data_IF_323304322886
#
_entry.id   IF_323304322886
#
_cell.length_a   1.000
_cell.length_b   1.000
_cell.length_c   1.000
_cell.angle_alpha   90.00
_cell.angle_beta   90.00
_cell.angle_gamma   90.00
#
_symmetry.space_group_name_H-M   'P 1'
#
loop_
_entity.id
_entity.type
_entity.pdbx_description
1 polymer ?
#
# COMPACT_ATOMS: atom_id res chain seq x y z
N UNK A 1 24.98 -25.96 44.78
CA UNK A 1 23.70 -26.27 45.99
C UNK A 1 23.16 -24.76 45.47
N UNK A 2 22.37 -24.66 44.79
CA UNK A 2 21.08 -24.22 44.10
C UNK A 2 21.80 -22.52 43.86
N UNK A 3 21.04 -21.92 42.81
CA UNK A 3 20.16 -21.65 41.92
C UNK A 3 20.38 -20.06 41.13
N UNK A 4 19.67 -19.91 40.40
CA UNK A 4 19.63 -19.22 39.38
C UNK A 4 18.28 -18.02 39.79
N UNK A 5 19.11 -16.52 39.67
CA UNK A 5 17.92 -15.85 38.79
C UNK A 5 18.55 -14.57 38.28
N UNK A 6 17.82 -14.59 36.62
CA UNK A 6 18.41 -13.62 35.62
C UNK A 6 16.98 -12.83 36.58
N UNK A 7 17.88 -11.03 36.41
CA UNK A 7 16.80 -10.08 36.30
C UNK A 7 17.33 -9.63 34.67
N UNK A 8 15.38 -9.55 34.03
CA UNK A 8 15.19 -9.13 32.89
C UNK A 8 15.05 -7.86 32.42
N UNK A 9 16.14 -7.16 32.13
CA UNK A 9 15.56 -5.92 31.15
C UNK A 9 15.96 -6.07 29.85
N UNK A 10 14.64 -5.85 29.62
CA UNK A 10 14.42 -6.80 28.33
C UNK A 10 12.65 -6.55 27.50
N UNK A 11 11.44 -5.71 28.12
CA UNK A 11 10.33 -6.23 27.49
C UNK A 11 9.68 -4.53 27.46
N UNK A 12 10.22 -4.13 26.50
CA UNK A 12 9.44 -2.73 26.19
C UNK A 12 9.15 -2.25 24.58
N UNK A 13 9.62 -3.27 24.05
CA UNK A 13 9.09 -2.68 22.39
C UNK A 13 8.84 -4.03 21.53
N UNK A 14 7.86 -3.79 20.69
CA UNK A 14 7.12 -4.91 20.26
C UNK A 14 5.49 -4.76 20.62
N UNK A 15 4.73 -3.57 20.73
CA UNK A 15 3.68 -3.42 20.59
C UNK A 15 2.95 -2.32 19.26
N UNK A 16 2.52 -2.80 18.62
CA UNK A 16 2.07 -1.85 17.39
C UNK A 16 1.38 -2.84 16.21
N UNK A 17 -0.07 -3.29 16.11
CA UNK A 17 -1.04 -3.69 15.26
C UNK A 17 -1.19 -2.96 14.14
N UNK A 18 -1.27 -3.60 12.93
CA UNK A 18 -1.68 -2.85 12.25
C UNK A 18 -2.76 -3.37 10.65
N UNK A 19 -3.05 -3.26 9.82
CA UNK A 19 -4.12 -3.29 8.82
C UNK A 19 -3.52 -2.48 7.30
N UNK A 20 -2.80 -3.31 6.13
CA UNK A 20 -2.83 -2.98 4.96
C UNK A 20 -4.61 -3.06 4.35
N UNK A 21 -5.04 -2.12 3.51
CA UNK A 21 -6.17 -1.67 2.67
C UNK A 21 -5.66 -2.26 1.24
N UNK A 22 -5.61 -3.24 0.74
CA UNK A 22 -4.82 -3.54 -0.29
C UNK A 22 -6.63 -4.48 -0.59
N UNK A 23 -7.15 -3.42 -2.03
CA UNK A 23 -8.22 -4.33 -2.82
C UNK A 23 -7.25 -5.52 -3.56
N UNK A 24 -8.07 -6.43 -2.96
CA UNK A 24 -7.76 -7.98 -4.03
C UNK A 24 -9.49 -8.34 -3.89
N UNK A 25 -10.19 -7.56 -4.08
CA UNK A 25 -11.55 -8.39 -4.07
C UNK A 25 -12.72 -8.23 -5.06
N UNK A 26 -12.32 -8.76 -6.36
CA UNK A 26 -13.88 -9.56 -6.89
C UNK A 26 -12.83 -10.80 -8.21
N UNK A 27 -12.58 -11.72 -7.23
CA UNK A 27 -12.55 -13.39 -7.94
C UNK A 27 -13.14 -14.13 -6.72
N UNK A 28 -15.00 -14.38 -6.66
CA UNK A 28 -15.26 -15.23 -6.06
C UNK A 28 -15.88 -16.01 -7.52
N UNK A 29 -15.09 -17.65 -7.73
CA UNK A 29 -15.89 -18.88 -7.76
C UNK A 29 -16.15 -18.58 -9.45
N UNK A 30 -14.81 -18.66 -10.06
CA UNK A 30 -15.50 -19.78 -11.60
C UNK A 30 -14.98 -21.60 -11.28
N UNK A 31 -15.51 -22.46 -11.59
CA UNK A 31 -15.30 -23.90 -11.36
C UNK A 31 -14.21 -24.41 -12.32
N UNK A 32 -13.12 -25.03 -12.42
CA UNK A 32 -12.89 -26.09 -13.16
C UNK A 32 -13.09 -25.88 -14.43
N UNK A 33 -11.59 -25.35 -15.45
CA UNK A 33 -11.12 -26.50 -16.34
C UNK A 33 -9.91 -25.70 -16.83
N UNK A 34 -8.68 -26.56 -16.46
CA UNK A 34 -7.27 -26.62 -17.48
C UNK A 34 -7.89 -26.83 -19.32
N UNK A 35 -7.46 -26.03 -20.13
CA UNK A 35 -6.85 -26.72 -21.22
C UNK A 35 -5.53 -25.57 -21.62
N UNK A 36 -4.50 -26.29 -21.42
CA UNK A 36 -3.38 -25.63 -21.99
C UNK A 36 -3.22 -25.62 -23.54
N UNK A 37 -2.21 -24.42 -23.88
CA UNK A 37 -1.46 -24.40 -25.53
C UNK A 37 -2.35 -22.98 -26.13
N UNK A 38 -1.42 -22.18 -26.16
CA UNK A 38 -1.06 -21.46 -27.28
C UNK A 38 0.51 -20.91 -27.46
N UNK A 39 1.15 -21.26 -28.33
CA UNK A 39 2.55 -20.42 -28.22
C UNK A 39 1.99 -19.20 -29.13
N UNK A 40 2.55 -18.43 -29.00
CA UNK A 40 3.01 -17.42 -30.52
C UNK A 40 4.21 -16.37 -29.99
N UNK A 41 5.01 -16.59 -30.71
CA UNK A 41 6.55 -15.86 -30.14
C UNK A 41 6.71 -14.14 -31.33
N UNK A 42 7.59 -13.58 -30.37
CA UNK A 42 7.50 -12.18 -31.26
C UNK A 42 6.63 -11.30 -31.17
N UNK A 43 6.93 -10.00 -30.28
CA UNK A 43 7.47 -8.91 -30.63
C UNK A 43 8.20 -8.43 -29.66
N UNK A 44 9.21 -7.30 -30.19
CA UNK A 44 9.62 -6.97 -29.02
C UNK A 44 9.49 -5.83 -28.09
N UNK A 45 9.02 -5.93 -27.06
CA UNK A 45 8.88 -5.08 -25.95
C UNK A 45 10.08 -4.03 -25.74
N UNK A 46 10.65 -3.11 -26.17
CA UNK A 46 11.81 -1.95 -25.74
C UNK A 46 11.63 -1.62 -24.16
N UNK A 47 12.25 -1.82 -23.52
CA UNK A 47 12.68 -1.23 -22.17
C UNK A 47 10.88 -0.66 -21.20
N UNK A 48 10.15 -1.73 -20.79
CA UNK A 48 9.28 -2.07 -19.83
C UNK A 48 10.54 -2.31 -18.67
N UNK A 49 10.60 -1.71 -17.56
CA UNK A 49 11.56 -2.30 -16.35
C UNK A 49 10.58 -2.97 -15.71
N UNK A 50 11.59 -4.64 -16.36
CA UNK A 50 11.43 -5.83 -15.36
C UNK A 50 11.04 -5.24 -14.51
N UNK A 51 9.91 -6.14 -13.72
CA UNK A 51 9.78 -5.79 -12.32
C UNK A 51 10.86 -6.94 -11.47
N UNK A 52 11.66 -6.33 -10.64
CA UNK A 52 13.23 -7.19 -10.94
C UNK A 52 13.28 -8.31 -10.11
N UNK A 53 12.14 -8.87 -9.05
CA UNK A 53 11.64 -9.73 -8.26
C UNK A 53 10.61 -10.23 -8.44
N UNK A 54 10.84 -11.19 -8.35
CA UNK A 54 9.70 -12.31 -8.38
C UNK A 54 8.92 -11.94 -6.59
N UNK A 55 7.72 -12.04 -6.91
CA UNK A 55 6.49 -12.24 -5.40
C UNK A 55 7.56 -12.86 -4.21
N UNK A 56 8.34 -14.37 -4.39
CA UNK A 56 9.21 -15.04 -3.88
C UNK A 56 9.82 -13.84 -2.55
N UNK A 57 10.90 -12.53 -3.40
CA UNK A 57 11.88 -12.43 -2.85
C UNK A 57 11.35 -11.37 -1.97
N UNK A 58 10.35 -10.50 -2.30
CA UNK A 58 9.45 -9.33 -2.10
C UNK A 58 9.01 -10.28 -0.76
N UNK A 59 8.58 -11.43 -0.76
CA UNK A 59 7.90 -11.88 0.89
C UNK A 59 9.20 -12.75 1.49
N UNK A 60 10.25 -12.99 0.65
CA UNK A 60 11.51 -13.21 1.90
C UNK A 60 12.21 -11.90 2.65
N UNK A 61 11.79 -10.96 2.18
CA UNK A 61 12.55 -9.48 2.59
C UNK A 61 11.26 -9.02 3.83
N UNK A 62 9.97 -9.19 3.66
CA UNK A 62 9.25 -8.92 4.05
C UNK A 62 8.91 -9.84 5.43
N UNK A 63 9.64 -11.02 5.45
CA UNK A 63 9.59 -12.04 6.34
C UNK A 63 10.23 -12.02 6.91
N UNK A 64 11.87 -11.81 6.50
CA UNK A 64 12.80 -11.59 7.64
C UNK A 64 12.90 -10.18 7.93
N UNK A 65 12.18 -9.39 7.69
CA UNK A 65 12.72 -7.68 8.01
C UNK A 65 11.61 -7.28 8.49
N UNK A 66 10.25 -7.49 8.35
CA UNK A 66 9.44 -6.91 8.82
C UNK A 66 8.74 -7.72 9.99
N UNK A 67 8.44 -7.10 10.90
CA UNK A 67 7.95 -7.94 12.58
C UNK A 67 6.47 -7.64 13.37
N UNK A 68 6.25 -8.58 13.35
CA UNK A 68 4.72 -7.93 14.31
C UNK A 68 3.73 -8.19 13.01
N UNK A 69 4.36 -7.47 11.55
CA UNK A 69 3.14 -7.23 10.42
C UNK A 69 2.58 -8.43 9.60
N UNK A 70 1.83 -9.67 10.36
CA UNK A 70 1.87 -10.72 9.50
C UNK A 70 0.76 -10.66 8.91
N UNK A 71 -0.18 -9.79 9.22
CA UNK A 71 -1.82 -9.55 8.03
C UNK A 71 -1.57 -8.42 7.11
N UNK A 72 -0.42 -7.05 7.65
CA UNK A 72 -0.04 -6.72 6.44
C UNK A 72 0.82 -7.35 5.14
N UNK A 73 1.39 -8.47 5.52
CA UNK A 73 2.52 -8.92 4.67
C UNK A 73 1.69 -9.64 4.13
N UNK A 74 0.77 -10.49 4.32
CA UNK A 74 -0.41 -11.49 3.69
C UNK A 74 -0.72 -10.73 2.68
N UNK A 75 -1.60 -9.41 2.67
CA UNK A 75 -2.10 -8.86 2.19
C UNK A 75 -1.55 -7.85 0.86
N UNK A 76 -0.12 -7.76 1.52
CA UNK A 76 0.56 -6.40 0.55
C UNK A 76 1.07 -7.79 -0.73
N UNK A 77 1.40 -9.15 -0.41
CA UNK A 77 1.91 -10.09 -1.16
C UNK A 77 0.68 -10.33 -2.43
N UNK A 78 -0.49 -10.77 -1.40
CA UNK A 78 -1.85 -11.10 -1.93
C UNK A 78 -1.89 -9.69 -3.12
N UNK A 79 -2.05 -8.58 -3.03
CA UNK A 79 -2.33 -7.39 -3.27
C UNK A 79 -1.01 -7.06 -4.88
N UNK A 80 0.27 -6.93 -4.65
CA UNK A 80 1.19 -7.25 -5.02
C UNK A 80 1.12 -8.37 -6.25
N UNK A 81 0.72 -9.60 -6.14
CA UNK A 81 1.20 -10.83 -6.92
C UNK A 81 -0.02 -11.00 -7.85
N UNK A 82 -1.26 -10.24 -7.19
CA UNK A 82 -2.42 -10.49 -8.47
C UNK A 82 -2.42 -8.59 -9.49
N UNK A 83 -1.93 -8.02 -9.20
CA UNK A 83 -1.27 -6.57 -10.10
C UNK A 83 -0.14 -7.29 -11.05
N UNK A 84 0.73 -7.83 -10.49
CA UNK A 84 1.80 -8.60 -11.42
C UNK A 84 1.56 -9.70 -12.56
N UNK A 85 0.44 -10.27 -12.02
CA UNK A 85 -0.06 -11.48 -12.69
C UNK A 85 -1.13 -10.96 -13.96
N UNK A 86 -1.43 -9.79 -14.02
CA UNK A 86 -2.72 -8.78 -14.85
C UNK A 86 -1.78 -8.21 -15.51
N UNK A 87 -1.65 -8.50 -16.93
CA UNK A 87 -1.02 -8.29 -18.17
C UNK A 87 -1.93 -6.67 -18.67
N UNK A 88 -2.85 -6.26 -17.96
CA UNK A 88 -3.57 -4.85 -18.38
C UNK A 88 -4.35 -4.61 -17.07
N UNK A 89 -4.08 -4.58 -16.21
CA UNK A 89 -4.90 -4.31 -14.93
C UNK A 89 -6.14 -2.94 -15.13
N UNK A 90 -7.37 -3.20 -14.97
CA UNK A 90 -8.48 -2.38 -14.93
C UNK A 90 -8.86 -0.84 -14.08
N UNK A 91 -7.78 -1.35 -13.15
CA UNK A 91 -7.37 0.23 -12.15
C UNK A 91 -5.60 0.08 -12.03
N UNK A 92 -5.23 1.00 -11.08
CA UNK A 92 -4.01 0.93 -11.11
C UNK A 92 -3.66 -0.25 -9.36
N UNK A 93 -2.80 -0.01 -8.26
CA UNK A 93 -2.74 -1.33 -7.15
C UNK A 93 -3.04 0.33 -6.46
N UNK A 94 -3.97 0.11 -5.38
CA UNK A 94 -4.19 0.79 -4.66
C UNK A 94 -3.90 0.54 -3.20
N UNK A 95 -3.09 0.72 -2.32
CA UNK A 95 -2.76 0.36 -0.95
C UNK A 95 -2.50 1.70 0.19
N UNK A 96 -3.92 0.81 1.01
CA UNK A 96 -3.49 2.12 2.14
C UNK A 96 -3.16 1.72 3.65
N UNK A 97 -1.99 2.22 4.03
CA UNK A 97 -1.43 1.84 5.43
C UNK A 97 -1.54 2.36 6.39
N UNK A 98 -2.66 1.77 7.07
CA UNK A 98 -3.21 2.24 8.78
C UNK A 98 -2.63 1.83 9.49
N UNK A 99 -2.27 2.49 11.11
CA UNK A 99 -1.37 2.32 11.80
C UNK A 99 -0.53 3.44 13.05
N UNK A 100 -0.29 2.78 14.30
CA UNK A 100 0.91 4.01 14.94
C UNK A 100 1.72 4.24 14.11
N UNK A 101 2.48 5.59 14.68
CA UNK A 101 3.91 5.58 13.94
C UNK A 101 4.94 4.99 14.55
N UNK A 102 6.00 4.79 14.23
CA UNK A 102 6.89 3.78 14.30
C UNK A 102 7.13 2.43 14.32
N UNK A 103 6.13 2.15 13.50
CA UNK A 103 5.78 0.53 12.98
C UNK A 103 5.90 -0.01 12.05
N UNK A 104 6.50 0.51 11.44
CA UNK A 104 7.00 -0.39 9.68
C UNK A 104 6.42 0.73 8.64
N UNK A 105 5.61 1.25 8.53
CA UNK A 105 4.76 1.91 7.10
C UNK A 105 5.79 2.40 6.19
N UNK A 106 6.66 3.63 5.94
CA UNK A 106 7.62 3.78 5.46
C UNK A 106 8.33 2.61 5.53
N UNK A 107 8.99 1.50 6.24
CA UNK A 107 9.81 0.44 6.38
C UNK A 107 9.38 -0.31 5.04
N UNK A 108 7.91 -1.09 5.48
CA UNK A 108 7.50 -2.11 4.55
C UNK A 108 7.51 -1.11 2.68
N UNK A 109 7.08 -0.27 2.79
CA UNK A 109 6.64 0.90 1.12
C UNK A 109 8.05 0.90 1.02
N UNK A 110 9.54 0.87 1.73
CA UNK A 110 10.74 1.01 1.01
C UNK A 110 11.17 -0.25 0.40
N UNK A 111 11.09 -1.73 1.17
CA UNK A 111 11.35 -3.37 0.81
C UNK A 111 10.17 -3.42 -0.57
N UNK A 112 8.46 -2.69 -0.44
CA UNK A 112 8.34 -2.64 -1.59
C UNK A 112 8.96 -1.99 -2.86
N UNK A 113 9.30 -0.92 -2.76
CA UNK A 113 10.48 -0.51 -3.81
C UNK A 113 11.26 -0.41 -4.36
N UNK A 114 12.20 -1.23 -3.16
CA UNK A 114 13.70 -1.84 -3.44
C UNK A 114 13.65 -2.48 -4.27
N UNK A 115 12.26 -3.64 -3.97
CA UNK A 115 12.45 -5.13 -4.42
C UNK A 115 11.60 -4.60 -5.70
N UNK A 116 10.82 -4.02 -6.10
CA UNK A 116 9.73 -3.69 -7.47
C UNK A 116 10.97 -3.22 -8.53
N UNK A 117 11.71 -1.89 -8.05
CA UNK A 117 12.35 -0.98 -8.82
C UNK A 117 14.05 -1.22 -9.04
N UNK A 118 14.18 -2.26 -7.69
CA UNK A 118 16.30 -2.18 -7.03
C UNK A 118 16.50 -0.71 -7.48
N UNK A 119 16.50 -0.23 -6.27
CA UNK A 119 17.32 1.10 -6.51
C UNK A 119 18.37 1.62 -6.16
N UNK A 120 19.01 0.81 -7.78
CA UNK A 120 19.95 1.61 -8.37
C UNK A 120 19.53 2.85 -9.57
N UNK A 121 20.41 3.65 -9.68
CA UNK A 121 20.19 5.37 -10.02
C UNK A 121 19.26 5.16 -10.87
N UNK A 122 19.20 4.39 -11.86
CA UNK A 122 18.34 4.50 -13.41
C UNK A 122 16.79 4.11 -12.96
N UNK A 123 16.79 3.24 -11.86
CA UNK A 123 15.20 2.83 -11.44
C UNK A 123 14.49 4.04 -10.33
N UNK A 124 15.00 4.34 -9.71
CA UNK A 124 14.84 5.26 -8.56
C UNK A 124 13.84 6.44 -8.85
N UNK A 125 13.78 6.87 -10.50
CA UNK A 125 13.49 7.89 -11.27
C UNK A 125 11.85 7.94 -11.39
N UNK A 126 11.16 6.36 -10.67
CA UNK A 126 9.88 5.96 -11.13
C UNK A 126 9.16 5.42 -9.67
N UNK A 127 10.17 5.88 -8.49
CA UNK A 127 9.47 5.80 -7.75
C UNK A 127 9.17 7.29 -6.73
N UNK A 128 8.28 7.92 -6.62
CA UNK A 128 8.06 8.97 -6.12
C UNK A 128 7.34 8.57 -4.81
N UNK A 129 7.95 9.70 -3.73
CA UNK A 129 7.52 9.39 -2.35
C UNK A 129 7.36 11.44 -2.28
N UNK A 130 6.09 11.15 -1.38
CA UNK A 130 5.63 12.78 -1.68
C UNK A 130 5.40 12.80 0.38
N UNK A 131 6.18 13.15 0.99
CA UNK A 131 5.74 14.10 2.01
C UNK A 131 4.80 14.75 2.41
N UNK A 132 3.24 14.74 2.74
CA UNK A 132 2.03 16.14 2.49
C UNK A 132 2.51 17.30 3.66
N UNK A 133 3.23 16.51 4.74
CA UNK A 133 4.15 18.19 5.58
C UNK A 133 5.11 19.27 4.70
N UNK A 134 6.02 17.99 4.29
CA UNK A 134 7.54 18.86 3.35
C UNK A 134 6.82 19.39 1.92
N UNK A 135 6.00 18.70 1.53
CA UNK A 135 5.87 19.18 -0.02
C UNK A 135 4.48 20.37 -0.26
N UNK A 136 3.87 20.08 1.01
CA UNK A 136 1.95 20.83 1.29
C UNK A 136 2.34 21.64 2.64
N UNK A 137 3.08 22.64 2.76
CA UNK A 137 2.87 22.96 4.20
C UNK A 137 1.79 24.33 4.01
N UNK A 138 1.71 24.88 3.11
CA UNK A 138 0.87 25.70 2.96
C UNK A 138 -0.53 25.70 2.16
N UNK A 139 -1.51 25.87 3.01
CA UNK A 139 -2.64 25.75 2.46
C UNK A 139 -3.69 27.22 1.55
N UNK A 140 -2.67 28.06 1.13
CA UNK A 140 -2.91 29.00 0.16
C UNK A 140 -2.27 28.73 -1.03
N UNK A 141 -1.59 27.78 -1.05
CA UNK A 141 -0.51 27.19 -2.37
C UNK A 141 -1.65 26.45 -2.75
N UNK A 142 -3.21 25.87 -2.61
CA UNK A 142 -3.64 24.81 -3.01
C UNK A 142 -3.67 24.74 -4.60
N UNK A 143 -4.41 25.47 -5.09
CA UNK A 143 -4.68 25.42 -6.50
C UNK A 143 -2.89 25.12 -6.77
N UNK A 144 -2.27 26.03 -7.36
CA UNK A 144 -0.84 25.18 -7.77
C UNK A 144 -0.31 23.70 -7.17
N UNK A 145 -0.44 23.79 -5.63
CA UNK A 145 -0.39 21.80 -5.53
C UNK A 145 -1.10 20.74 -6.21
N UNK A 146 -2.06 21.58 -6.63
CA UNK A 146 -2.90 20.83 -7.38
C UNK A 146 -2.05 20.32 -8.87
N UNK A 147 -1.94 21.05 -9.48
CA UNK A 147 -1.61 21.62 -10.82
C UNK A 147 -0.27 20.51 -10.94
N UNK A 148 0.32 20.87 -10.41
CA UNK A 148 1.56 20.44 -10.17
C UNK A 148 2.22 18.58 -9.83
N UNK A 149 1.08 18.42 -8.93
CA UNK A 149 0.75 16.92 -8.55
C UNK A 149 0.26 16.03 -9.63
N UNK A 150 -0.90 16.85 -10.26
CA UNK A 150 -1.38 16.52 -11.56
C UNK A 150 -0.71 16.02 -12.76
N UNK A 151 0.23 17.15 -13.06
CA UNK A 151 0.97 17.22 -14.08
C UNK A 151 2.07 15.99 -13.80
N UNK A 152 2.86 16.28 -12.55
CA UNK A 152 3.60 15.38 -12.14
C UNK A 152 3.50 13.80 -12.34
N UNK A 153 1.98 13.47 -12.00
CA UNK A 153 1.81 12.07 -11.86
C UNK A 153 1.22 12.05 -13.20
N UNK A 154 0.40 12.78 -14.39
CA UNK A 154 0.25 12.23 -15.59
C UNK A 154 1.94 12.53 -16.25
N UNK A 155 2.89 12.97 -16.10
CA UNK A 155 4.04 13.34 -16.83
C UNK A 155 5.03 11.74 -16.04
N UNK A 156 4.69 11.24 -14.96
CA UNK A 156 6.14 10.17 -14.77
C UNK A 156 5.19 8.97 -15.36
N UNK A 157 3.67 8.73 -15.64
CA UNK A 157 2.64 7.97 -16.11
C UNK A 157 3.34 7.42 -17.59
N UNK A 158 2.58 8.50 -17.91
CA UNK A 158 2.99 8.73 -19.31
C UNK A 158 4.90 8.12 -19.57
N UNK A 159 5.22 8.41 -19.42
CA UNK A 159 7.26 8.48 -18.92
C UNK A 159 6.93 6.43 -18.94
N UNK A 160 6.53 6.15 -17.84
CA UNK A 160 6.47 4.58 -17.49
C UNK A 160 5.42 4.48 -16.82
N UNK A 161 4.27 3.71 -17.40
CA UNK A 161 3.07 3.17 -16.75
C UNK A 161 3.07 2.36 -15.50
N UNK A 162 4.68 2.12 -15.44
CA UNK A 162 4.65 1.56 -13.70
C UNK A 162 4.89 1.99 -12.54
N UNK A 163 4.76 3.09 -12.28
CA UNK A 163 5.62 4.27 -11.60
C UNK A 163 4.59 4.37 -9.96
N UNK A 164 5.68 3.90 -8.87
CA UNK A 164 5.04 3.68 -7.74
C UNK A 164 5.24 5.17 -7.16
N UNK A 165 4.13 5.61 -7.00
CA UNK A 165 3.85 6.92 -5.61
C UNK A 165 3.86 6.20 -4.51
N UNK A 166 4.16 6.92 -3.50
CA UNK A 166 3.89 6.96 -1.43
C UNK A 166 4.05 8.15 -1.73
N UNK A 167 2.58 8.43 -0.80
CA UNK A 167 2.26 9.62 -0.17
C UNK A 167 1.88 9.09 1.62
N UNK A 168 3.14 9.41 2.22
CA UNK A 168 3.30 9.70 3.75
C UNK A 168 2.50 10.78 4.15
N UNK A 169 2.50 10.51 5.54
CA UNK A 169 1.24 11.45 6.09
C UNK A 169 0.21 12.23 5.57
N UNK A 170 -0.84 11.20 5.23
CA UNK A 170 -1.66 11.17 4.26
C UNK A 170 -2.85 12.04 5.31
N UNK A 171 -3.10 11.88 6.77
CA UNK A 171 -3.87 11.98 7.72
C UNK A 171 -3.70 13.81 7.56
N UNK A 172 -2.95 14.25 6.90
CA UNK A 172 -2.34 15.42 7.35
C UNK A 172 -2.66 16.34 5.70
N UNK A 173 -2.73 15.47 5.03
CA UNK A 173 -3.02 16.21 3.36
C UNK A 173 -4.12 17.03 3.23
N UNK A 174 -3.87 18.20 3.10
CA UNK A 174 -5.27 18.63 3.22
C UNK A 174 -6.20 18.34 2.11
N UNK A 175 -7.24 18.35 2.15
CA UNK A 175 -8.36 17.76 1.61
C UNK A 175 -8.97 18.28 0.00
N UNK A 176 -8.36 19.48 -0.28
CA UNK A 176 -8.72 19.91 -1.59
C UNK A 176 -7.57 19.23 -2.56
N UNK A 177 -6.25 18.60 -1.93
CA UNK A 177 -5.22 18.06 -2.33
C UNK A 177 -5.60 15.94 -2.76
N UNK A 178 -6.52 15.92 -2.19
CA UNK A 178 -6.75 14.86 -2.53
C UNK A 178 -7.38 14.45 -3.50
N UNK A 179 -8.39 15.44 -4.04
CA UNK A 179 -9.47 15.73 -4.94
C UNK A 179 -8.38 15.27 -5.95
N UNK A 180 -7.53 16.07 -6.30
CA UNK A 180 -6.23 16.08 -7.48
C UNK A 180 -5.65 14.58 -8.00
N UNK A 181 -5.74 13.98 -7.00
CA UNK A 181 -5.22 12.56 -6.85
C UNK A 181 -6.31 10.97 -7.50
N UNK A 182 -7.68 11.32 -7.05
CA UNK A 182 -8.44 10.79 -7.06
C UNK A 182 -8.93 10.39 -8.55
N UNK A 183 -8.67 10.97 -9.61
CA UNK A 183 -8.92 10.34 -10.88
C UNK A 183 -8.34 9.87 -11.05
N UNK A 184 -7.27 9.69 -10.66
CA UNK A 184 -6.04 8.12 -11.71
C UNK A 184 -5.99 7.22 -10.51
N UNK A 185 -6.93 7.04 -9.60
CA UNK A 185 -7.69 5.96 -8.60
C UNK A 185 -8.14 4.96 -9.29
N UNK A 186 -9.39 5.39 -10.17
CA UNK A 186 -10.41 4.95 -10.16
C UNK A 186 -10.23 3.66 -11.87
N UNK A 187 -11.59 2.80 -12.15
CA UNK A 187 -11.27 2.58 -13.46
C UNK A 187 -11.41 3.16 -14.46
N UNK A 188 -10.64 3.51 -15.18
CA UNK A 188 -9.88 3.97 -16.44
C UNK A 188 -9.56 3.53 -17.09
N UNK A 189 -10.06 3.11 -18.98
CA UNK A 189 -9.25 2.60 -19.62
C UNK A 189 -8.07 3.59 -19.61
N UNK A 190 -8.17 4.52 -20.26
CA UNK A 190 -7.24 6.09 -20.12
C UNK A 190 -7.79 7.57 -19.85
N UNK A 191 -6.49 8.41 -18.96
CA UNK A 191 -7.62 9.45 -18.74
C UNK A 191 -6.30 10.40 -19.82
N UNK A 192 -6.59 11.72 -20.66
CA UNK A 192 -6.04 12.29 -21.19
C UNK A 192 -4.91 11.00 -21.94
N UNK A 193 -5.33 10.35 -22.87
CA UNK A 193 -4.53 9.29 -23.40
C UNK A 193 -3.12 8.20 -22.78
N UNK A 194 -3.58 8.31 -21.42
CA UNK A 194 -2.54 7.97 -20.21
C UNK A 194 -3.26 6.56 -19.99
N UNK A 195 -2.58 5.71 -20.16
CA UNK A 195 -3.16 4.78 -19.02
C UNK A 195 -2.47 4.31 -17.88
N UNK A 196 -3.01 4.21 -16.80
CA UNK A 196 -2.80 4.17 -15.27
C UNK A 196 -2.68 3.15 -14.92
N UNK A 197 -3.55 1.87 -15.41
CA UNK A 197 -4.22 0.72 -14.72
C UNK A 197 -3.09 -0.21 -14.11
N UNK A 198 -1.42 -0.28 -14.55
CA UNK A 198 0.21 -0.33 -13.79
C UNK A 198 0.76 0.68 -13.05
N UNK A 199 0.23 1.49 -12.62
CA UNK A 199 0.46 2.33 -11.69
C UNK A 199 0.75 1.67 -10.53
N UNK A 200 1.50 2.21 -9.46
CA UNK A 200 0.68 1.66 -8.27
C UNK A 200 1.12 3.09 -7.31
N UNK A 201 -0.42 2.89 -5.84
CA UNK A 201 0.12 4.25 -4.93
C UNK A 201 0.00 3.40 -3.60
N UNK A 202 0.39 4.25 -2.94
CA UNK A 202 0.77 3.71 -1.43
C UNK A 202 0.18 4.42 -0.53
N UNK A 203 -0.73 5.00 0.16
CA UNK A 203 -0.89 6.01 0.88
C UNK A 203 -0.42 5.21 2.64
N UNK A 204 0.24 6.43 2.95
CA UNK A 204 0.73 6.40 4.67
C UNK A 204 -0.11 7.12 5.32
N UNK A 205 -1.32 6.65 6.75
CA UNK A 205 -2.03 7.24 7.44
C UNK A 205 -1.79 6.58 8.56
N UNK A 206 -1.51 7.70 9.79
CA UNK A 206 -1.39 7.46 11.26
C UNK A 206 -3.28 6.95 11.58
N UNK A 207 -4.09 7.65 10.94
CA UNK A 207 -5.41 7.27 11.18
C UNK A 207 -5.90 5.98 11.35
N UNK A 208 -6.89 5.95 12.68
CA UNK A 208 -7.13 4.69 13.25
C UNK A 208 -6.11 3.94 14.03
N UNK A 209 -4.82 4.20 14.50
CA UNK A 209 -3.64 3.89 15.11
C UNK A 209 -4.14 3.51 16.24
N UNK A 210 -4.56 4.18 17.18
CA UNK A 210 -5.23 4.17 18.67
C UNK A 210 -6.19 3.26 18.25
N UNK A 211 -7.40 2.65 17.87
CA UNK A 211 -8.22 1.75 17.51
C UNK A 211 -7.59 0.47 17.54
N UNK A 212 -6.86 0.19 16.22
CA UNK A 212 -5.98 -0.86 16.37
C UNK A 212 -5.23 -1.00 17.09
N UNK A 213 -4.28 -0.29 18.03
CA UNK A 213 -4.04 -0.56 18.93
C UNK A 213 -4.50 -0.72 20.38
N UNK A 214 -6.00 -0.62 20.57
CA UNK A 214 -7.16 -1.14 21.68
C UNK A 214 -7.14 -2.49 20.72
N UNK A 215 -7.65 -2.58 19.95
CA UNK A 215 -8.60 -4.27 19.76
C UNK A 215 -6.92 -4.77 19.81
N UNK A 216 -5.73 -4.82 19.81
CA UNK A 216 -4.51 -5.22 20.19
C UNK A 216 -4.65 -6.13 21.60
N UNK A 217 -4.72 -4.80 22.46
CA UNK A 217 -4.82 -4.72 23.91
C UNK A 217 -5.45 -5.70 24.66
N UNK A 218 -7.26 -5.29 23.79
CA UNK A 218 -7.97 -6.03 24.49
C UNK A 218 -7.71 -7.60 23.97
N UNK A 219 -7.68 -7.96 23.14
CA UNK A 219 -6.99 -9.46 22.38
C UNK A 219 -5.86 -9.96 23.32
N UNK A 220 -4.65 -9.27 24.21
CA UNK A 220 -3.68 -9.49 24.55
C UNK A 220 -4.09 -9.56 26.10
N UNK A 221 -5.11 -8.52 26.56
CA UNK A 221 -6.10 -8.85 27.61
C UNK A 221 -6.83 -10.13 28.20
N UNK A 222 -7.30 -10.53 26.83
CA UNK A 222 -8.34 -11.77 27.08
C UNK A 222 -7.67 -12.93 26.35
N UNK A 223 -5.97 -12.81 26.74
CA UNK A 223 -4.69 -14.33 26.47
C UNK A 223 -4.80 -14.52 25.43
N UNK A 224 -5.57 -14.22 24.57
CA UNK A 224 -5.63 -14.29 22.50
C UNK A 224 -3.86 -13.93 21.94
N UNK A 225 -3.91 -14.76 21.15
CA UNK A 225 -2.79 -13.81 20.24
C UNK A 225 -3.26 -12.63 19.16
N UNK A 226 -2.00 -12.47 18.77
CA UNK A 226 -2.14 -11.04 18.04
C UNK A 226 -2.44 -11.41 16.77
N UNK A 227 -1.87 -12.74 16.55
CA UNK A 227 -2.29 -13.52 15.22
C UNK A 227 -3.63 -13.97 15.10
N UNK A 228 -4.44 -13.86 16.32
CA UNK A 228 -6.19 -14.59 16.18
C UNK A 228 -6.76 -13.36 15.87
N UNK A 229 -6.31 -11.87 15.96
CA UNK A 229 -7.22 -10.58 15.47
C UNK A 229 -7.84 -10.94 14.17
N UNK A 230 -9.09 -11.17 13.55
CA UNK A 230 -9.84 -11.25 12.24
C UNK A 230 -9.39 -10.34 11.60
N UNK A 231 -8.62 -9.93 10.10
CA UNK A 231 -9.08 -8.94 8.74
C UNK A 231 -10.19 -8.23 8.81
N UNK A 232 -11.44 -8.86 9.01
CA UNK A 232 -12.47 -8.27 9.25
C UNK A 232 -13.13 -7.18 10.27
N UNK A 233 -12.61 -7.63 11.36
CA UNK A 233 -12.81 -6.87 12.61
C UNK A 233 -12.38 -5.56 12.70
N UNK A 234 -10.42 -5.48 12.23
CA UNK A 234 -9.90 -4.96 11.55
C UNK A 234 -10.48 -3.93 10.07
N UNK A 235 -10.93 -4.36 9.73
CA UNK A 235 -11.24 -3.53 8.44
C UNK A 235 -13.00 -3.04 8.88
N UNK A 236 -13.98 -3.89 9.55
CA UNK A 236 -14.68 -2.97 10.22
C UNK A 236 -14.44 -1.74 11.09
N UNK A 237 -13.94 -1.69 11.79
CA UNK A 237 -13.34 -0.04 12.74
C UNK A 237 -12.46 0.34 12.19
N UNK A 238 -11.29 0.28 11.06
CA UNK A 238 -10.94 1.21 10.36
C UNK A 238 -11.96 2.09 9.48
N UNK A 239 -13.14 1.25 8.41
CA UNK A 239 -13.91 2.02 8.10
C UNK A 239 -14.90 3.04 8.71
N UNK A 240 -15.37 2.52 9.67
CA UNK A 240 -16.01 3.24 11.20
C UNK A 240 -15.25 4.57 10.57
N UNK A 241 -13.56 4.42 11.53
CA UNK A 241 -12.61 5.54 11.76
C UNK A 241 -12.50 6.41 10.55
N UNK A 242 -12.32 5.86 9.11
CA UNK A 242 -12.00 6.34 7.89
C UNK A 242 -13.35 7.13 7.64
N UNK A 243 -14.39 7.05 7.72
CA UNK A 243 -15.75 7.68 7.57
C UNK A 243 -15.65 8.84 8.56
N UNK A 244 -15.20 8.82 9.80
CA UNK A 244 -14.99 9.48 10.64
C UNK A 244 -14.16 10.70 10.32
N UNK A 245 -12.88 10.64 9.37
CA UNK A 245 -12.54 11.36 9.15
C UNK A 245 -12.23 11.36 7.94
N UNK A 246 -12.95 13.16 7.87
CA UNK A 246 -13.28 13.47 6.24
C UNK A 246 -11.89 13.19 5.33
N UNK A 247 -10.52 13.51 5.61
CA UNK A 247 -9.31 13.70 4.72
C UNK A 247 -9.11 11.91 4.38
N UNK A 248 -10.05 10.71 4.94
CA UNK A 248 -9.69 9.60 4.68
C UNK A 248 -10.85 8.91 4.17
N UNK A 249 -11.81 9.59 4.25
CA UNK A 249 -13.59 8.86 4.02
C UNK A 249 -13.73 9.23 2.93
N UNK A 250 -12.99 9.56 1.65
CA UNK A 250 -13.24 9.80 0.21
C UNK A 250 -12.60 9.05 -0.02
N UNK A 251 -10.87 8.06 0.17
CA UNK A 251 -10.31 7.35 -0.47
C UNK A 251 -11.11 6.05 -0.20
N UNK A 252 -11.71 5.74 0.99
CA UNK A 252 -12.29 4.50 0.78
C UNK A 252 -14.06 4.11 -0.01
N UNK A 253 -14.38 5.29 0.02
CA UNK A 253 -15.77 5.28 -0.70
C UNK A 253 -15.61 4.90 -2.30
N UNK A 254 -13.88 5.37 -2.93
CA UNK A 254 -13.82 4.98 -4.37
C UNK A 254 -13.26 3.08 -4.07
N UNK A 255 -12.51 2.55 -3.23
CA UNK A 255 -12.58 1.27 -2.49
C UNK A 255 -13.42 0.62 -2.49
N UNK A 256 -15.13 0.73 -2.32
CA UNK A 256 -16.44 0.10 -2.00
C UNK A 256 -17.11 -0.14 -3.58
N UNK A 257 -17.00 0.97 -4.14
CA UNK A 257 -17.83 0.90 -5.26
C UNK A 257 -17.38 0.09 -6.07
N UNK A 258 -17.98 -1.30 -6.35
CA UNK A 258 -17.84 -2.63 -6.82
C UNK A 258 -19.37 -3.49 -7.21
#
# INVERSE_FOLDING_TARGET
MYAASHGSTGAFSLLVSWFILAEAGKILEVNSRLRANEIIPHLLETDTPVVSHTPVVIKMDLDRKVFGQHLAIQIVLRALSANMRSKRPRKPLVMSFHGWTGTGKSFVSSIIAENLYRLNIPRRKFVHHFSTVLHFPHLSHIHLYKEQLQNWIRGNVSACPRSLFIFAEMDQMPHGLIDSIMPFLGYHEEIDGVYYGKAIFIFLNNAGGDKITEIALDYWRSLKRREDIPVKKLQSLLSEEIFRNRNSEYLWAQSQDC
#
